data_IF_293061391127
#
_entry.id   IF_293061391127
#
_cell.length_a   1.000
_cell.length_b   1.000
_cell.length_c   1.000
_cell.angle_alpha   90.00
_cell.angle_beta   90.00
_cell.angle_gamma   90.00
#
_symmetry.space_group_name_H-M   'P 1'
#
loop_
_entity.id
_entity.type
_entity.pdbx_description
1 polymer ?
#
# COMPACT_ATOMS: atom_id res chain seq x y z
N UNK A 1 21.47 58.46 -23.38
CA UNK A 1 22.08 58.78 -22.44
C UNK A 1 21.39 58.34 -21.09
N UNK A 2 22.28 58.55 -20.34
CA UNK A 2 22.17 58.17 -18.84
C UNK A 2 21.33 57.61 -17.73
N UNK A 3 21.59 56.48 -16.64
CA UNK A 3 22.29 56.22 -16.14
C UNK A 3 21.80 55.35 -15.43
N UNK A 4 22.71 54.18 -14.66
CA UNK A 4 22.02 52.88 -13.75
C UNK A 4 22.15 53.20 -12.27
N UNK A 5 21.21 52.40 -11.47
CA UNK A 5 21.88 51.98 -10.57
C UNK A 5 21.29 50.49 -10.28
N UNK A 6 21.84 49.67 -9.95
CA UNK A 6 21.55 47.99 -9.54
C UNK A 6 21.33 48.32 -7.56
N UNK A 7 20.36 47.17 -7.18
CA UNK A 7 19.81 47.01 -5.92
C UNK A 7 19.67 45.72 -5.84
N UNK A 8 20.48 45.22 -5.67
CA UNK A 8 20.95 44.02 -5.14
C UNK A 8 19.77 43.63 -3.43
N UNK A 9 19.73 42.37 -3.36
CA UNK A 9 18.91 42.52 -2.16
C UNK A 9 18.97 41.15 -1.49
N UNK A 10 19.63 41.46 -0.33
CA UNK A 10 20.30 40.24 0.49
C UNK A 10 19.05 39.31 1.00
N UNK A 11 19.94 37.72 1.20
CA UNK A 11 19.36 37.06 1.70
C UNK A 11 19.26 37.21 3.50
N UNK A 12 18.61 37.37 3.81
CA UNK A 12 18.40 36.78 5.70
C UNK A 12 18.27 35.49 6.04
N UNK A 13 19.51 34.89 6.64
CA UNK A 13 19.76 33.69 7.35
C UNK A 13 18.58 33.83 8.29
N UNK A 14 18.13 32.63 8.37
CA UNK A 14 16.99 32.57 10.01
C UNK A 14 17.88 31.12 10.61
N UNK A 15 18.02 31.53 12.09
CA UNK A 15 19.28 30.75 12.82
C UNK A 15 18.68 29.19 13.08
N UNK A 16 19.42 28.66 12.77
CA UNK A 16 19.33 27.01 13.43
C UNK A 16 19.21 27.03 14.47
N UNK A 17 17.81 26.25 15.33
CA UNK A 17 17.22 26.07 16.71
C UNK A 17 17.95 24.19 16.56
N UNK A 18 19.31 24.65 17.40
CA UNK A 18 19.49 23.09 17.94
C UNK A 18 18.39 21.96 18.92
N UNK A 19 17.38 21.54 18.86
CA UNK A 19 16.78 20.68 19.55
C UNK A 19 18.03 19.51 20.27
N UNK A 20 18.51 19.45 21.45
CA UNK A 20 19.15 18.09 21.94
C UNK A 20 18.29 17.68 22.54
N UNK A 21 18.15 16.22 21.91
CA UNK A 21 17.52 15.19 22.40
C UNK A 21 18.34 14.37 23.52
N UNK A 22 17.90 14.51 24.88
CA UNK A 22 18.41 13.59 25.92
C UNK A 22 18.27 12.25 25.86
N UNK A 23 18.98 10.99 25.11
CA UNK A 23 18.25 10.03 25.41
C UNK A 23 18.65 9.51 26.85
N UNK A 24 17.50 8.82 27.67
CA UNK A 24 17.35 8.54 29.11
C UNK A 24 17.29 6.92 28.90
N UNK A 25 18.25 6.32 28.86
CA UNK A 25 18.73 4.27 28.93
C UNK A 25 18.04 4.40 30.23
N UNK A 26 16.92 3.17 30.52
CA UNK A 26 16.41 2.53 31.50
C UNK A 26 16.58 0.97 31.06
N UNK A 27 17.39 0.38 31.83
CA UNK A 27 17.67 -1.26 31.33
C UNK A 27 16.51 -1.91 32.25
N UNK A 28 15.78 -2.28 30.97
CA UNK A 28 14.95 -3.98 31.53
C UNK A 28 15.49 -5.12 31.74
N UNK A 29 16.18 -6.25 33.07
CA UNK A 29 16.02 -7.18 33.01
C UNK A 29 15.10 -7.89 32.72
N UNK A 30 15.16 -8.86 32.14
CA UNK A 30 14.02 -10.01 31.97
C UNK A 30 14.92 -11.49 32.10
N UNK A 31 14.67 -12.28 33.28
CA UNK A 31 15.21 -13.45 33.56
C UNK A 31 14.31 -14.36 33.81
N UNK A 32 13.80 -15.28 32.81
CA UNK A 32 12.70 -16.98 32.83
C UNK A 32 13.21 -17.60 32.60
N UNK A 33 13.95 -18.34 33.85
CA UNK A 33 14.10 -19.80 33.82
C UNK A 33 13.02 -20.92 33.13
N UNK A 34 13.21 -21.85 32.62
CA UNK A 34 12.31 -22.82 31.98
C UNK A 34 11.33 -23.52 32.76
N UNK A 35 10.60 -24.89 32.52
CA UNK A 35 9.86 -25.21 32.88
C UNK A 35 9.74 -26.41 31.76
N UNK A 36 9.73 -27.61 31.56
CA UNK A 36 9.57 -28.38 30.84
C UNK A 36 8.24 -29.61 31.97
N UNK A 37 7.09 -29.56 31.05
CA UNK A 37 6.41 -30.78 31.35
C UNK A 37 5.83 -31.62 30.06
N UNK A 38 6.24 -32.95 29.70
CA UNK A 38 5.36 -33.07 28.58
C UNK A 38 3.81 -34.21 28.88
N UNK A 39 2.89 -34.13 28.22
CA UNK A 39 2.08 -35.18 28.56
C UNK A 39 1.56 -35.75 27.28
N UNK A 40 1.37 -36.96 26.78
CA UNK A 40 1.11 -38.02 25.23
C UNK A 40 -0.27 -37.62 25.32
N UNK A 41 -1.03 -37.25 23.97
CA UNK A 41 -2.39 -37.74 23.57
C UNK A 41 -2.79 -38.11 22.20
N UNK A 42 -2.33 -39.08 22.32
CA UNK A 42 -2.86 -39.89 21.06
C UNK A 42 -4.34 -39.94 20.70
N UNK A 43 -5.02 -39.26 19.12
CA UNK A 43 -5.79 -39.57 19.34
C UNK A 43 -5.88 -39.84 17.20
N UNK A 44 -6.20 -41.26 17.11
CA UNK A 44 -6.55 -41.77 16.12
C UNK A 44 -7.37 -41.59 15.21
N UNK A 45 -7.24 -40.97 14.23
CA UNK A 45 -8.16 -41.03 12.99
C UNK A 45 -8.10 -41.51 12.06
N UNK A 46 -9.39 -42.45 11.31
CA UNK A 46 -9.40 -43.42 10.23
C UNK A 46 -9.10 -42.29 8.68
N UNK A 47 -7.84 -43.37 7.79
CA UNK A 47 -7.89 -43.08 6.74
C UNK A 47 -9.04 -43.43 5.72
N UNK A 48 -9.96 -42.32 5.20
CA UNK A 48 -10.93 -42.94 4.21
C UNK A 48 -10.32 -42.26 2.79
N UNK A 49 -10.16 -43.26 1.99
CA UNK A 49 -9.38 -43.03 0.68
C UNK A 49 -10.69 -42.59 -0.21
N UNK A 50 -10.45 -40.93 -1.05
CA UNK A 50 -11.40 -41.06 -1.84
C UNK A 50 -9.98 -40.29 -2.89
N UNK A 51 -10.82 -40.79 -4.22
CA UNK A 51 -10.19 -40.99 -5.42
C UNK A 51 -10.09 -39.65 -5.82
N UNK A 52 -9.49 -38.79 -5.82
CA UNK A 52 -9.48 -37.30 -6.63
C UNK A 52 -9.45 -37.18 -8.73
N UNK A 53 -9.83 -36.65 -9.26
CA UNK A 53 -9.32 -35.84 -10.73
C UNK A 53 -8.24 -34.53 -10.17
N UNK A 54 -7.47 -34.44 -11.14
CA UNK A 54 -6.80 -32.98 -11.28
C UNK A 54 -6.88 -31.84 -11.35
N UNK A 55 -6.99 -31.36 -10.12
CA UNK A 55 -7.05 -29.73 -10.63
C UNK A 55 -5.71 -28.65 -10.61
N UNK A 56 -5.56 -28.65 -11.85
CA UNK A 56 -4.35 -27.25 -11.40
C UNK A 56 -5.02 -26.74 -11.67
N UNK A 57 -5.79 -25.57 -12.23
CA UNK A 57 -6.47 -24.53 -11.88
C UNK A 57 -7.09 -23.53 -11.27
N UNK A 58 -7.72 -24.72 -10.17
CA UNK A 58 -8.82 -24.50 -9.27
C UNK A 58 -7.89 -24.07 -7.73
N UNK A 59 -6.63 -24.38 -7.65
CA UNK A 59 -5.84 -23.96 -6.42
C UNK A 59 -5.35 -22.91 -5.94
N UNK A 60 -5.13 -22.04 -6.96
CA UNK A 60 -4.75 -20.72 -6.95
C UNK A 60 -5.57 -20.27 -6.47
N UNK A 61 -6.64 -19.68 -7.32
CA UNK A 61 -8.10 -18.70 -7.33
C UNK A 61 -8.55 -19.30 -5.61
N UNK A 62 -8.54 -20.31 -5.45
CA UNK A 62 -8.94 -21.23 -3.39
C UNK A 62 -8.18 -20.31 -2.75
N UNK A 63 -6.53 -20.29 -3.08
CA UNK A 63 -5.48 -19.31 -1.94
C UNK A 63 -5.60 -18.17 -2.14
N UNK A 64 -6.34 -17.95 -3.17
CA UNK A 64 -6.47 -15.64 -3.12
C UNK A 64 -7.80 -15.84 -2.50
N UNK A 65 -8.92 -16.69 -2.27
CA UNK A 65 -10.24 -16.27 -1.49
C UNK A 65 -9.46 -16.54 -0.58
N UNK A 66 -9.10 -17.55 0.33
CA UNK A 66 -8.41 -17.74 1.74
C UNK A 66 -7.79 -16.60 2.57
N UNK A 67 -6.90 -16.07 1.66
CA UNK A 67 -5.86 -14.94 1.71
C UNK A 67 -6.98 -13.49 2.14
N UNK A 68 -7.71 -13.66 1.21
CA UNK A 68 -8.45 -12.41 0.72
C UNK A 68 -9.73 -12.30 2.25
N UNK A 69 -10.33 -13.66 2.69
CA UNK A 69 -11.27 -13.53 3.69
C UNK A 69 -10.54 -13.39 5.20
N UNK A 70 -9.30 -13.51 5.20
CA UNK A 70 -8.51 -13.52 6.13
C UNK A 70 -8.04 -11.78 6.24
N UNK A 71 -7.67 -11.52 5.49
CA UNK A 71 -7.38 -10.13 4.34
C UNK A 71 -8.66 -9.14 5.41
N UNK A 72 -9.76 -9.31 4.97
CA UNK A 72 -11.07 -8.86 5.23
C UNK A 72 -11.53 -8.55 6.94
N UNK A 73 -11.22 -9.95 6.85
CA UNK A 73 -11.52 -10.05 8.81
C UNK A 73 -10.33 -9.05 9.57
N UNK A 74 -9.11 -9.32 9.29
CA UNK A 74 -8.18 -8.21 10.01
C UNK A 74 -8.83 -6.96 9.67
N UNK A 75 -9.55 -6.50 8.62
CA UNK A 75 -9.20 -5.08 8.41
C UNK A 75 -10.96 -4.88 8.85
N UNK A 76 -12.02 -5.69 9.05
CA UNK A 76 -13.33 -5.13 9.82
C UNK A 76 -12.61 -5.11 11.09
N UNK A 77 -11.92 -6.29 11.82
CA UNK A 77 -11.47 -5.61 13.09
C UNK A 77 -10.58 -4.27 13.36
N UNK A 78 -9.75 -3.98 12.42
CA UNK A 78 -8.81 -2.87 12.59
C UNK A 78 -9.91 -1.60 12.83
N UNK A 79 -10.70 -1.48 11.31
CA UNK A 79 -11.06 -0.14 11.09
C UNK A 79 -12.55 -0.19 12.13
N UNK A 80 -13.04 -0.79 12.32
CA UNK A 80 -14.48 -1.16 13.14
C UNK A 80 -15.89 -1.34 12.64
N UNK A 81 -15.34 -1.43 11.10
CA UNK A 81 -16.85 -1.69 10.55
C UNK A 81 -16.44 -2.49 9.52
N UNK A 82 -18.12 -3.44 8.59
CA UNK A 82 -17.63 -4.61 7.61
C UNK A 82 -16.97 -3.71 6.55
N UNK A 83 -16.08 -4.79 6.40
CA UNK A 83 -15.05 -4.18 5.17
C UNK A 83 -14.77 -5.43 4.80
N UNK A 84 -14.79 -5.42 3.21
CA UNK A 84 -14.35 -7.14 2.63
C UNK A 84 -13.72 -6.47 1.42
N UNK A 85 -12.72 -7.14 1.27
CA UNK A 85 -11.75 -7.27 0.18
C UNK A 85 -12.05 -8.46 -0.71
N UNK A 86 -12.03 -9.05 -1.66
CA UNK A 86 -12.01 -10.18 -2.67
C UNK A 86 -11.02 -9.84 -3.46
N UNK A 87 -9.56 -10.47 -3.56
CA UNK A 87 -8.67 -10.19 -4.67
C UNK A 87 -8.71 -11.33 -5.77
N UNK A 88 -9.25 -12.37 -5.55
CA UNK A 88 -9.77 -12.51 -6.79
C UNK A 88 -10.84 -12.46 -7.82
N UNK A 89 -11.43 -11.29 -7.48
CA UNK A 89 -12.68 -10.66 -8.35
C UNK A 89 -11.51 -9.64 -9.13
N UNK A 90 -10.25 -9.24 -8.97
CA UNK A 90 -9.54 -8.61 -9.56
C UNK A 90 -9.84 -6.85 -8.77
N UNK A 91 -9.08 -6.12 -9.74
CA UNK A 91 -8.80 -4.85 -9.54
C UNK A 91 -10.32 -4.23 -9.79
N UNK A 92 -10.42 -3.12 -8.29
CA UNK A 92 -11.88 -2.72 -8.46
C UNK A 92 -11.47 -0.98 -7.90
N UNK A 93 -12.21 0.03 -8.61
CA UNK A 93 -11.71 0.90 -8.01
C UNK A 93 -13.51 2.01 -8.00
N UNK A 94 -13.76 3.32 -7.69
CA UNK A 94 -14.44 4.44 -7.87
C UNK A 94 -13.85 5.47 -8.27
N UNK A 95 -14.66 6.15 -9.47
CA UNK A 95 -14.33 7.37 -9.37
C UNK A 95 -14.91 8.42 -8.12
N UNK A 96 -14.13 9.07 -7.62
CA UNK A 96 -14.53 10.09 -6.20
C UNK A 96 -14.51 11.90 -6.97
N UNK A 97 -13.77 11.70 -7.83
CA UNK A 97 -13.82 12.76 -8.74
C UNK A 97 -13.80 12.53 -10.23
N UNK A 98 -13.91 13.51 -11.27
CA UNK A 98 -13.90 12.85 -12.41
C UNK A 98 -12.25 12.74 -12.96
N UNK A 99 -11.30 13.20 -12.04
CA UNK A 99 -9.86 13.78 -11.78
C UNK A 99 -9.04 12.58 -10.84
N UNK A 100 -10.01 11.91 -9.97
CA UNK A 100 -9.35 11.18 -9.16
C UNK A 100 -10.35 10.02 -8.78
N UNK A 101 -9.35 9.02 -9.03
CA UNK A 101 -9.80 6.91 -8.80
C UNK A 101 -9.48 6.93 -7.28
N UNK A 102 -9.64 6.55 -6.41
CA UNK A 102 -9.61 5.49 -5.29
C UNK A 102 -9.79 3.70 -5.44
N UNK A 103 -8.91 2.79 -5.55
CA UNK A 103 -8.92 1.27 -5.88
C UNK A 103 -7.79 0.02 -5.14
N UNK A 104 -8.51 -0.68 -5.40
CA UNK A 104 -7.67 -1.86 -5.05
C UNK A 104 -6.41 -1.89 -6.10
N UNK A 105 -5.23 -2.69 -4.99
CA UNK A 105 -4.10 -3.17 -5.79
C UNK A 105 -4.54 -3.13 -7.41
N UNK A 106 -3.24 -3.16 -8.27
CA UNK A 106 -3.05 -3.65 -9.76
C UNK A 106 -2.67 -5.00 -9.47
N UNK A 107 -3.02 -6.21 -9.87
CA UNK A 107 -2.28 -7.66 -9.49
C UNK A 107 -1.40 -7.79 -11.19
N UNK A 108 -1.69 -7.72 -12.12
CA UNK A 108 -1.12 -7.61 -13.37
C UNK A 108 -0.49 -6.58 -14.23
N UNK A 109 0.53 -6.63 -14.94
CA UNK A 109 0.44 -5.66 -15.96
C UNK A 109 -0.62 -5.09 -16.66
N UNK A 110 -1.19 -5.92 -16.93
CA UNK A 110 -2.98 -5.89 -17.80
C UNK A 110 -3.21 -4.92 -17.15
N UNK A 111 -3.70 -4.50 -15.94
CA UNK A 111 -4.15 -3.88 -15.16
C UNK A 111 -3.40 -2.08 -15.50
N UNK A 112 -2.43 -1.97 -15.80
CA UNK A 112 -1.91 -0.65 -16.31
C UNK A 112 -2.82 -0.60 -17.69
N UNK A 113 -2.87 -1.31 -18.47
CA UNK A 113 -3.74 -1.03 -20.07
C UNK A 113 -5.12 -0.48 -19.65
N UNK A 114 -5.93 -1.21 -18.52
CA UNK A 114 -7.33 -0.99 -17.80
C UNK A 114 -7.01 0.39 -17.32
N UNK A 115 -6.51 0.51 -16.72
CA UNK A 115 -6.29 2.18 -16.01
C UNK A 115 -5.98 3.02 -17.38
N UNK A 116 -4.90 3.02 -18.13
CA UNK A 116 -4.60 3.73 -19.36
C UNK A 116 -6.09 3.79 -20.47
N UNK A 117 -6.63 3.28 -20.43
CA UNK A 117 -7.84 3.10 -21.03
C UNK A 117 -8.89 4.22 -20.45
N UNK A 118 -9.11 4.57 -19.29
CA UNK A 118 -9.80 5.21 -18.83
C UNK A 118 -9.09 6.32 -18.67
N UNK A 119 -7.58 6.81 -19.28
CA UNK A 119 -7.08 7.80 -18.95
C UNK A 119 -6.25 8.24 -17.93
N UNK A 120 -6.21 6.94 -16.91
CA UNK A 120 -5.14 7.60 -15.39
C UNK A 120 -3.87 8.28 -16.69
N UNK A 121 -3.18 9.07 -15.75
CA UNK A 121 -1.75 9.26 -15.90
C UNK A 121 -0.87 9.11 -14.59
N UNK A 122 -1.42 9.15 -13.29
CA UNK A 122 -0.66 8.71 -12.39
C UNK A 122 -1.12 7.63 -11.76
N UNK A 123 -0.66 6.16 -11.68
CA UNK A 123 -0.91 5.08 -10.56
C UNK A 123 0.22 5.54 -9.27
N UNK A 124 -0.66 5.51 -8.28
CA UNK A 124 0.15 6.11 -7.31
C UNK A 124 -0.27 4.87 -5.52
N UNK A 125 0.96 4.22 -5.84
CA UNK A 125 0.90 3.42 -4.76
C UNK A 125 0.94 3.25 -3.45
N UNK A 126 0.48 3.50 -2.66
CA UNK A 126 0.95 2.91 -1.09
C UNK A 126 1.06 2.04 -0.45
N UNK A 127 1.41 0.61 -1.32
CA UNK A 127 1.84 -0.72 -0.56
C UNK A 127 2.97 -0.76 -0.38
N UNK A 128 3.39 -0.91 1.24
CA UNK A 128 4.65 -2.08 1.39
C UNK A 128 4.87 -3.43 0.65
N UNK A 129 6.05 -3.59 0.84
CA UNK A 129 6.54 -4.81 0.00
C UNK A 129 5.50 -5.86 0.64
N UNK A 130 5.67 -6.29 1.93
CA UNK A 130 4.94 -7.42 2.52
C UNK A 130 3.77 -7.07 2.46
N UNK A 131 2.40 -6.38 1.66
CA UNK A 131 1.49 -5.90 1.31
C UNK A 131 1.55 -6.83 -0.26
N UNK A 132 2.28 -6.68 -0.81
CA UNK A 132 2.65 -7.38 -2.26
C UNK A 132 2.92 -8.65 -2.43
N UNK A 133 4.25 -8.99 -1.70
CA UNK A 133 4.58 -10.30 -1.09
C UNK A 133 3.12 -11.41 -0.78
N UNK A 134 2.21 -10.71 0.50
CA UNK A 134 1.06 -11.73 0.60
C UNK A 134 -0.09 -11.86 -0.23
N UNK A 135 -0.04 -11.16 -1.26
CA UNK A 135 -0.96 -11.38 -2.35
C UNK A 135 -0.27 -12.01 -3.65
N UNK A 136 1.55 -12.02 -3.91
CA UNK A 136 2.21 -12.66 -4.80
C UNK A 136 2.23 -12.07 -5.84
N UNK A 137 1.77 -10.26 -5.67
CA UNK A 137 1.82 -9.10 -6.37
C UNK A 137 3.26 -9.03 -7.25
N UNK A 138 3.56 -9.23 -8.63
CA UNK A 138 5.14 -8.34 -9.13
C UNK A 138 4.51 -7.21 -9.33
N UNK A 139 5.38 -6.44 -8.36
CA UNK A 139 5.46 -4.95 -8.55
C UNK A 139 6.18 -4.50 -9.05
N UNK A 140 7.52 -4.78 -9.45
CA UNK A 140 8.39 -4.98 -10.57
C UNK A 140 8.09 -4.79 -11.85
N UNK A 141 7.57 -5.97 -12.20
CA UNK A 141 6.40 -6.31 -13.66
C UNK A 141 6.18 -5.33 -13.99
N UNK A 142 5.01 -4.72 -12.83
CA UNK A 142 3.78 -3.69 -13.14
C UNK A 142 4.64 -2.39 -13.27
N UNK A 143 5.78 -1.97 -12.77
CA UNK A 143 6.24 -0.53 -12.81
C UNK A 143 7.40 -0.61 -13.98
N UNK A 144 7.83 -1.84 -14.66
CA UNK A 144 8.47 -1.94 -15.60
C UNK A 144 7.36 -1.92 -17.08
N UNK A 145 6.33 -2.68 -16.85
CA UNK A 145 5.44 -2.40 -18.00
C UNK A 145 5.19 -0.89 -18.25
N UNK A 146 4.76 -0.14 -16.90
CA UNK A 146 4.09 0.97 -17.19
C UNK A 146 5.32 2.48 -17.65
N UNK A 147 6.48 1.36 -17.08
CA UNK A 147 7.58 2.72 -18.02
C UNK A 147 8.04 2.41 -19.45
N UNK A 148 7.24 1.59 -19.70
CA UNK A 148 6.97 1.59 -21.60
C UNK A 148 6.51 2.48 -22.10
N UNK A 149 5.18 3.26 -21.66
CA UNK A 149 4.79 4.19 -21.88
C UNK A 149 5.40 5.87 -21.28
N UNK A 150 4.86 6.85 -22.17
CA UNK A 150 4.77 7.97 -22.05
C UNK A 150 4.02 8.90 -21.32
N UNK A 151 2.36 8.09 -21.37
CA UNK A 151 1.34 8.59 -21.04
C UNK A 151 0.93 8.67 -19.70
N UNK A 152 1.75 7.40 -18.75
CA UNK A 152 1.45 7.36 -17.30
C UNK A 152 2.62 7.00 -16.75
N UNK A 153 2.32 6.99 -15.27
CA UNK A 153 3.71 6.80 -14.59
C UNK A 153 3.07 6.30 -13.32
N UNK A 154 3.74 5.31 -13.13
CA UNK A 154 3.39 4.23 -11.60
C UNK A 154 5.00 5.22 -10.58
N UNK A 155 3.82 5.47 -9.42
CA UNK A 155 4.83 5.58 -8.24
C UNK A 155 4.28 5.45 -6.95
N UNK A 156 5.52 5.31 -6.20
CA UNK A 156 5.03 4.30 -4.78
C UNK A 156 5.56 5.42 -3.62
N UNK A 157 4.26 5.70 -2.69
CA UNK A 157 4.90 6.35 -1.59
C UNK A 157 4.42 5.54 -0.19
N UNK A 158 4.97 4.47 0.45
CA UNK A 158 4.70 3.72 1.18
C UNK A 158 4.02 4.32 2.68
N UNK A 159 2.93 3.62 2.97
CA UNK A 159 2.31 3.45 4.52
C UNK A 159 1.68 2.18 4.48
N UNK A 160 2.21 1.86 6.07
CA UNK A 160 1.83 0.25 6.74
C UNK A 160 0.34 0.17 6.69
N UNK A 161 0.17 -1.15 6.44
CA UNK A 161 -1.28 -1.46 6.84
C UNK A 161 -1.65 -1.37 7.80
N UNK A 162 -3.55 -1.39 7.98
CA UNK A 162 -3.55 -0.84 9.61
C UNK A 162 -3.28 -0.49 10.47
N UNK A 163 -2.18 0.06 10.67
CA UNK A 163 -1.35 1.31 11.13
C UNK A 163 -1.79 2.63 11.08
N UNK A 164 -2.75 3.11 11.86
CA UNK A 164 -3.25 4.82 11.70
C UNK A 164 -2.37 5.72 12.62
N UNK A 165 -0.97 5.32 13.09
CA UNK A 165 0.10 5.87 13.54
C UNK A 165 0.65 6.29 12.31
N UNK A 166 1.15 5.69 11.50
CA UNK A 166 1.91 5.21 10.47
C UNK A 166 1.23 6.41 9.62
N UNK A 167 -0.18 5.71 9.35
CA UNK A 167 -0.84 6.74 8.26
C UNK A 167 -0.69 8.44 8.33
N UNK A 168 -1.15 8.93 10.21
CA UNK A 168 -1.07 10.03 10.46
C UNK A 168 0.07 10.68 10.08
N UNK A 169 1.21 10.46 10.48
CA UNK A 169 2.96 10.39 10.05
C UNK A 169 3.24 10.60 8.77
N UNK A 170 2.74 9.96 7.93
CA UNK A 170 3.20 9.47 6.40
C UNK A 170 2.42 10.43 5.62
N UNK A 171 0.87 11.00 6.19
CA UNK A 171 -0.11 11.61 5.22
C UNK A 171 0.81 13.19 4.65
N UNK A 172 1.22 13.81 5.42
CA UNK A 172 1.87 14.76 5.03
C UNK A 172 3.16 15.06 3.99
N UNK A 173 3.72 13.82 3.88
CA UNK A 173 4.85 13.83 3.04
C UNK A 173 4.47 13.05 1.56
N UNK A 174 3.22 12.09 1.57
CA UNK A 174 2.73 11.34 0.94
C UNK A 174 2.04 11.92 -0.01
N UNK A 175 0.83 12.79 0.49
CA UNK A 175 0.26 13.69 0.03
C UNK A 175 1.18 15.20 -0.87
N UNK A 176 1.89 15.60 -0.25
CA UNK A 176 3.36 16.30 -0.84
C UNK A 176 3.49 15.80 -2.39
N UNK A 177 3.63 14.48 -2.27
CA UNK A 177 4.59 13.68 -3.20
C UNK A 177 3.39 13.71 -4.30
N UNK A 178 1.95 13.16 -3.95
CA UNK A 178 0.75 13.35 -4.61
C UNK A 178 0.49 14.24 -5.39
N UNK A 179 0.21 15.33 -5.06
CA UNK A 179 0.16 16.91 -5.12
C UNK A 179 1.17 17.37 -6.48
N UNK A 180 2.66 17.18 -6.12
CA UNK A 180 3.35 17.02 -7.39
C UNK A 180 3.30 16.53 -8.54
N UNK A 181 3.10 15.38 -8.66
CA UNK A 181 2.84 14.46 -9.60
C UNK A 181 1.46 14.37 -10.26
N UNK A 182 0.37 15.08 -9.75
CA UNK A 182 -0.93 14.88 -10.06
C UNK A 182 -1.05 16.46 -10.74
N UNK A 183 0.00 18.06 -10.61
CA UNK A 183 0.36 19.11 -11.01
C UNK A 183 1.07 19.07 -12.51
N UNK A 184 2.39 17.86 -11.88
CA UNK A 184 2.98 17.81 -13.32
C UNK A 184 2.34 17.00 -14.57
N UNK A 185 1.39 15.91 -14.19
CA UNK A 185 1.09 14.96 -15.04
C UNK A 185 -0.21 15.18 -15.47
N UNK A 186 -1.15 16.08 -14.82
CA UNK A 186 -2.80 16.46 -14.96
C UNK A 186 -3.54 15.02 -14.96
N UNK A 187 -4.36 15.04 -15.68
CA UNK A 187 -5.27 13.80 -16.01
C UNK A 187 -6.18 13.01 -14.77
N UNK A 188 -6.26 11.84 -14.77
CA UNK A 188 -6.91 10.90 -14.03
C UNK A 188 -5.86 10.41 -12.94
N UNK A 189 -6.04 10.50 -11.46
CA UNK A 189 -5.20 10.13 -10.74
C UNK A 189 -5.96 8.77 -9.74
N UNK A 190 -4.93 7.60 -10.15
CA UNK A 190 -5.30 6.54 -9.74
C UNK A 190 -4.71 6.12 -8.25
N UNK A 191 -5.53 6.80 -6.89
CA UNK A 191 -4.63 5.90 -5.53
C UNK A 191 -4.91 4.49 -5.26
N UNK A 192 -4.33 4.37 -4.76
CA UNK A 192 -4.35 2.78 -4.73
C UNK A 192 -3.67 2.25 -3.27
N UNK A 193 -3.75 1.43 -2.07
CA UNK A 193 -3.61 0.64 -1.46
C UNK A 193 -3.78 -0.87 -1.74
N UNK A 194 -3.80 -1.74 -0.74
CA UNK A 194 -4.52 -3.56 -1.27
C UNK A 194 -5.89 -3.81 -1.54
N UNK A 195 -6.49 -2.98 -0.61
CA UNK A 195 -8.21 -3.04 -1.09
C UNK A 195 -8.62 -1.71 -1.86
N UNK A 196 -8.22 -0.76 -1.35
CA UNK A 196 -8.43 0.70 -1.14
C UNK A 196 -9.47 1.51 -0.70
N UNK A 197 -9.67 0.61 0.90
CA UNK A 197 -10.21 0.65 1.98
C UNK A 197 -10.13 1.58 3.13
N UNK A 198 -9.00 1.67 3.17
CA UNK A 198 -7.83 2.23 4.41
C UNK A 198 -7.41 3.26 3.94
N UNK A 199 -5.71 3.06 3.63
CA UNK A 199 -5.22 3.94 2.94
C UNK A 199 -4.87 5.24 1.61
N UNK A 200 -5.83 4.37 0.52
CA UNK A 200 -5.68 5.31 0.02
C UNK A 200 -6.88 6.24 -0.32
N UNK A 201 -8.60 5.80 0.50
CA UNK A 201 -9.35 6.74 0.86
C UNK A 201 -8.65 7.96 1.55
N UNK A 202 -7.95 7.77 2.74
CA UNK A 202 -7.49 8.50 3.73
C UNK A 202 -6.39 9.48 3.20
N UNK A 203 -5.56 9.12 2.19
CA UNK A 203 -4.45 10.22 1.12
C UNK A 203 -5.81 10.95 -0.04
N UNK A 204 -6.77 10.71 -0.32
CA UNK A 204 -7.31 10.80 -1.22
C UNK A 204 -8.44 12.62 -0.60
N UNK A 205 -8.43 11.71 0.57
CA UNK A 205 -9.74 13.44 1.15
C UNK A 205 -8.97 14.78 1.99
#
# INVERSE_FOLDING_TARGET
>A
MNCLTNASRSYSAVPYYSFKCKSSVYPIVVNMKGLMIATDLRRSFVVKAMSSPSPSANMEGAKDEEKSDVYSTNMTEAMGAVLTYRHELGMNYNFIRPDLIVGSCLQTPADVDKLRSIKVKTIFCLQQDSDLEYFSVDISAIREYASTFDDIQHLRAEIRDFDGTDLRLRLPAVVSKLHKAVNRNGGVTYIHCTAGLGRAPATAV
#
